data_IF_725308427937
#
_entry.id   IF_725308427937
#
_cell.length_a   1.000
_cell.length_b   1.000
_cell.length_c   1.000
_cell.angle_alpha   90.00
_cell.angle_beta   90.00
_cell.angle_gamma   90.00
#
_symmetry.space_group_name_H-M   'P 1'
#
loop_
_entity.id
_entity.type
_entity.pdbx_description
1 polymer ?
#
# COMPACT_ATOMS: atom_id res chain seq x y z
N UNK A 1 -8.86 8.38 10.66
CA UNK A 1 -8.33 7.34 10.22
C UNK A 1 -9.00 6.21 9.64
N UNK A 2 -9.07 5.66 8.25
CA UNK A 2 -9.34 4.24 7.86
C UNK A 2 -9.53 3.42 8.66
N UNK A 3 -8.38 2.77 9.72
CA UNK A 3 -8.55 1.96 10.56
C UNK A 3 -9.14 1.75 11.96
N UNK A 4 -10.00 2.96 11.90
CA UNK A 4 -11.08 3.26 13.54
C UNK A 4 -11.90 2.11 13.40
N UNK A 5 -12.75 1.99 11.95
CA UNK A 5 -13.74 0.50 11.97
C UNK A 5 -12.86 -0.25 12.54
N UNK A 6 -11.42 -0.70 11.89
CA UNK A 6 -11.04 -1.76 11.73
C UNK A 6 -10.44 -2.51 13.37
N UNK A 7 -10.24 -1.11 13.97
CA UNK A 7 -9.84 -1.25 15.31
C UNK A 7 -10.56 -1.22 17.06
N UNK A 8 -11.95 -0.75 16.18
CA UNK A 8 -13.16 -0.39 17.20
C UNK A 8 -12.88 1.15 17.92
N UNK A 9 -11.62 1.50 17.21
CA UNK A 9 -11.46 3.37 18.38
C UNK A 9 -12.30 4.64 17.40
N UNK A 10 -13.67 3.92 17.35
CA UNK A 10 -14.48 5.09 17.34
C UNK A 10 -14.99 5.76 15.98
N UNK A 11 -15.64 6.93 15.31
CA UNK A 11 -16.03 6.90 14.23
C UNK A 11 -15.08 7.82 13.70
N UNK A 12 -15.23 7.15 11.89
CA UNK A 12 -14.34 7.58 11.11
C UNK A 12 -14.68 8.87 11.02
N UNK A 13 -13.68 10.48 10.51
CA UNK A 13 -13.95 11.30 10.25
C UNK A 13 -13.69 11.21 8.53
N UNK A 14 -14.83 11.43 7.72
CA UNK A 14 -15.35 10.87 6.23
C UNK A 14 -14.45 12.16 5.67
N UNK A 15 -14.26 13.72 5.90
CA UNK A 15 -13.61 14.43 5.34
C UNK A 15 -12.09 14.37 5.66
N UNK A 16 -11.07 13.97 6.55
CA UNK A 16 -10.07 14.00 7.00
C UNK A 16 -9.72 12.55 6.00
N UNK A 17 -10.50 11.39 5.87
CA UNK A 17 -10.36 10.49 4.82
C UNK A 17 -9.83 10.41 3.68
N UNK A 18 -11.12 11.44 3.20
CA UNK A 18 -10.95 12.09 1.56
C UNK A 18 -9.52 13.08 1.39
N UNK A 19 -8.99 14.14 2.43
CA UNK A 19 -8.03 14.71 2.68
C UNK A 19 -6.64 13.49 2.49
N UNK A 20 -6.57 12.87 3.08
CA UNK A 20 -5.42 12.02 3.43
C UNK A 20 -5.40 10.62 1.88
N UNK A 21 -6.70 10.39 1.56
CA UNK A 21 -6.71 9.96 0.07
C UNK A 21 -5.94 10.68 -1.01
N UNK A 22 -6.48 11.97 -1.32
CA UNK A 22 -5.60 13.40 -2.39
C UNK A 22 -4.34 12.96 -1.96
N UNK A 23 -4.09 13.18 -0.89
CA UNK A 23 -2.34 13.00 -0.29
C UNK A 23 -2.13 11.92 -0.89
N UNK A 24 -2.39 10.63 0.31
CA UNK A 24 -1.72 9.42 -0.69
C UNK A 24 -1.46 9.48 -2.52
N UNK A 25 -2.56 9.58 -3.19
CA UNK A 25 -2.60 10.10 -4.33
C UNK A 25 -1.15 10.66 -4.96
N UNK A 26 -0.71 11.90 -4.69
CA UNK A 26 -0.35 12.89 -4.72
C UNK A 26 1.40 11.87 -4.18
N UNK A 27 1.46 11.47 -3.53
CA UNK A 27 2.93 10.99 -3.34
C UNK A 27 3.03 9.37 -4.29
N UNK A 28 1.62 8.65 -4.61
CA UNK A 28 1.93 7.70 -5.43
C UNK A 28 2.32 7.90 -6.71
N UNK A 29 1.69 9.79 -6.87
CA UNK A 29 2.19 10.20 -8.14
C UNK A 29 3.85 10.41 -8.59
N UNK A 30 4.78 10.57 -7.24
CA UNK A 30 5.93 10.75 -7.22
C UNK A 30 6.68 9.03 -7.30
N UNK A 31 6.37 8.10 -6.25
CA UNK A 31 6.14 6.74 -6.73
C UNK A 31 6.48 6.12 -8.18
N UNK A 32 5.43 6.50 -8.83
CA UNK A 32 5.55 6.16 -10.07
C UNK A 32 6.70 6.78 -11.05
N UNK A 33 6.94 8.24 -10.72
CA UNK A 33 8.02 8.46 -11.61
C UNK A 33 9.47 7.96 -11.33
N UNK A 34 9.30 7.73 -9.77
CA UNK A 34 10.38 6.90 -9.66
C UNK A 34 10.50 5.17 -10.57
N UNK A 35 9.87 4.22 -9.75
CA UNK A 35 9.79 3.17 -10.15
C UNK A 35 9.41 3.12 -12.20
N UNK A 36 9.71 4.10 -12.63
CA UNK A 36 9.31 4.16 -13.65
C UNK A 36 10.91 4.41 -14.16
N UNK A 37 11.73 4.40 -13.25
CA UNK A 37 13.35 4.34 -13.33
C UNK A 37 13.89 3.24 -12.70
N UNK A 38 13.36 2.96 -12.00
CA UNK A 38 14.16 1.63 -11.68
C UNK A 38 13.20 0.72 -11.03
N UNK A 39 13.60 -0.07 -10.05
CA UNK A 39 12.78 -1.34 -9.84
C UNK A 39 12.00 -1.45 -8.51
N UNK A 40 12.63 -0.98 -7.84
CA UNK A 40 12.09 -0.93 -6.09
C UNK A 40 12.15 0.39 -5.86
N UNK A 41 11.59 1.14 -4.20
CA UNK A 41 11.42 2.29 -3.93
C UNK A 41 13.13 2.66 -3.24
N UNK A 42 13.64 1.88 -3.34
CA UNK A 42 14.98 2.09 -2.67
C UNK A 42 16.23 2.02 -3.96
N UNK A 43 16.13 1.56 -4.83
CA UNK A 43 17.01 1.25 -6.11
C UNK A 43 16.47 -0.24 -6.88
N UNK A 44 17.39 -0.65 -7.29
CA UNK A 44 17.27 -1.87 -8.43
C UNK A 44 17.21 -3.13 -7.56
N UNK A 45 17.33 -2.87 -6.12
CA UNK A 45 17.44 -4.28 -5.03
C UNK A 45 16.16 -4.07 -4.65
N UNK A 46 15.52 -5.27 -3.96
CA UNK A 46 14.46 -5.07 -2.79
C UNK A 46 15.59 -4.95 -1.48
N UNK A 47 14.92 -3.91 -0.72
CA UNK A 47 15.40 -3.01 0.33
C UNK A 47 14.55 -3.01 1.51
N UNK A 48 14.91 -3.13 2.75
CA UNK A 48 13.61 -2.14 3.80
C UNK A 48 12.66 -1.38 3.71
N UNK A 49 13.44 -0.32 2.94
CA UNK A 49 12.63 0.29 2.09
C UNK A 49 10.93 -0.11 1.52
N UNK A 50 11.05 -1.25 0.48
CA UNK A 50 10.01 -1.98 0.15
C UNK A 50 9.47 -3.01 0.79
N UNK A 51 10.03 -3.49 1.96
CA UNK A 51 9.17 -3.88 2.70
C UNK A 51 8.24 -3.61 3.89
N UNK A 52 8.33 -1.94 4.28
CA UNK A 52 7.95 -1.20 5.01
C UNK A 52 6.76 -1.44 4.78
N UNK A 53 5.99 -0.94 3.13
CA UNK A 53 4.90 -0.77 3.16
C UNK A 53 4.25 -2.13 2.61
N UNK A 54 4.45 -3.13 2.98
CA UNK A 54 3.48 -4.44 2.73
C UNK A 54 2.37 -4.34 3.97
N UNK A 55 3.01 -4.12 4.89
CA UNK A 55 1.54 -4.17 5.82
C UNK A 55 0.62 -3.27 5.57
N UNK A 56 0.56 -1.95 5.47
CA UNK A 56 0.18 -0.71 5.37
C UNK A 56 -0.68 -1.05 4.02
N UNK A 57 0.12 -1.46 2.86
CA UNK A 57 -0.44 -1.47 1.42
C UNK A 57 -1.07 -2.64 1.22
N UNK A 58 -1.01 -3.89 1.94
CA UNK A 58 -1.78 -5.06 2.00
C UNK A 58 -3.47 -4.33 3.07
N UNK A 59 -3.44 -3.46 3.97
CA UNK A 59 -4.67 -3.40 4.01
C UNK A 59 -5.08 -2.31 3.33
N UNK A 60 -4.73 -1.44 2.26
CA UNK A 60 -5.51 -0.32 1.65
C UNK A 60 -6.53 -1.73 0.66
N UNK A 61 -6.22 -2.88 0.27
CA UNK A 61 -6.95 -3.48 -0.22
C UNK A 61 -8.26 -4.33 0.88
N UNK A 62 -8.08 -4.02 1.94
CA UNK A 62 -9.02 -4.85 3.22
C UNK A 62 -10.23 -4.15 2.91
N UNK A 63 -11.64 -5.23 2.51
CA UNK A 63 -13.24 -4.90 2.30
C UNK A 63 -13.56 -3.16 3.07
N UNK A 64 -13.44 -3.42 4.15
CA UNK A 64 -13.68 -2.29 5.09
C UNK A 64 -12.85 -1.29 4.75
N UNK A 65 -11.96 -0.95 3.67
CA UNK A 65 -11.27 0.23 3.41
C UNK A 65 -11.07 0.60 1.79
N UNK A 66 -11.14 -1.09 1.34
CA UNK A 66 -11.12 -0.27 -0.31
C UNK A 66 -10.74 1.14 -1.14
N UNK A 67 -9.29 1.12 -0.62
CA UNK A 67 -8.67 2.44 -1.45
C UNK A 67 -7.70 1.78 -2.38
N UNK A 68 -7.67 0.38 -2.52
CA UNK A 68 -6.20 -0.11 -3.31
C UNK A 68 -5.98 0.01 -4.87
N UNK A 69 -7.39 0.81 -5.37
CA UNK A 69 -7.81 1.16 -6.60
C UNK A 69 -6.57 2.19 -6.55
N UNK A 70 -6.13 3.08 -5.92
CA UNK A 70 -5.08 4.12 -6.06
C UNK A 70 -3.66 3.72 -6.32
N UNK A 71 -3.23 2.41 -5.94
CA UNK A 71 -1.86 1.73 -6.31
C UNK A 71 -2.50 1.04 -7.77
N UNK A 72 -3.18 0.38 -7.93
CA UNK A 72 -3.65 -0.13 -9.47
C UNK A 72 -4.24 0.72 -10.17
N UNK A 73 -4.24 1.75 -10.67
CA UNK A 73 -4.05 2.79 -11.46
C UNK A 73 -2.85 3.56 -12.22
N UNK A 74 -1.61 2.94 -11.20
CA UNK A 74 -0.51 3.55 -11.29
C UNK A 74 0.29 2.00 -12.02
N UNK A 75 0.68 2.23 -13.68
CA UNK A 75 1.25 0.98 -13.84
C UNK A 75 2.93 0.57 -13.07
N UNK A 76 3.28 1.74 -13.22
CA UNK A 76 4.81 1.16 -12.39
C UNK A 76 4.87 0.55 -10.85
N UNK A 77 4.01 1.46 -10.05
CA UNK A 77 3.44 1.37 -8.49
C UNK A 77 2.65 -0.17 -8.38
N UNK A 78 1.92 -0.01 -9.42
CA UNK A 78 1.28 -1.75 -9.75
C UNK A 78 2.12 -3.13 -9.80
N UNK A 79 2.99 -2.42 -10.25
CA UNK A 79 3.95 -3.91 -10.93
C UNK A 79 5.14 -4.15 -9.41
N UNK A 80 5.52 -2.88 -9.45
CA UNK A 80 5.85 -2.70 -8.09
C UNK A 80 5.39 -3.62 -6.52
N UNK A 81 3.97 -3.14 -6.86
CA UNK A 81 3.18 -3.53 -5.26
C UNK A 81 2.97 -4.91 -5.79
N UNK A 82 2.93 -5.91 -6.99
CA UNK A 82 2.47 -7.04 -7.28
C UNK A 82 3.54 -7.99 -7.17
N UNK A 83 5.52 -7.41 -7.29
CA UNK A 83 6.29 -7.86 -7.20
C UNK A 83 6.55 -8.08 -6.03
N UNK A 84 6.54 -6.90 -4.75
CA UNK A 84 6.85 -7.23 -3.60
C UNK A 84 5.58 -8.22 -2.76
N UNK A 85 4.47 -8.58 -3.12
CA UNK A 85 3.26 -8.82 -2.49
C UNK A 85 2.96 -10.48 -2.41
N UNK A 86 3.75 -10.74 -4.07
CA UNK A 86 3.55 -12.10 -4.49
C UNK A 86 5.37 -12.99 -3.45
N UNK A 87 6.11 -11.97 -3.08
CA UNK A 87 7.50 -12.43 -2.23
C UNK A 87 6.91 -13.66 -1.40
N UNK A 88 7.62 -15.33 -1.25
CA UNK A 88 7.01 -16.01 -0.45
C UNK A 88 7.39 -15.54 1.32
N UNK A 89 8.20 -14.87 1.50
CA UNK A 89 8.46 -14.63 3.24
C UNK A 89 7.35 -13.58 2.90
N UNK A 90 6.69 -12.60 2.47
CA UNK A 90 5.47 -11.99 2.56
C UNK A 90 4.23 -13.13 2.70
N UNK A 91 3.96 -13.71 1.38
CA UNK A 91 2.69 -15.05 1.52
C UNK A 91 2.93 -15.52 2.99
N UNK A 92 4.04 -16.04 3.19
CA UNK A 92 4.43 -16.95 4.77
C UNK A 92 3.69 -16.17 5.75
N UNK A 93 4.21 -14.86 5.96
CA UNK A 93 3.33 -13.29 6.97
C UNK A 93 2.14 -13.67 7.07
N UNK A 94 1.68 -13.58 5.71
CA UNK A 94 0.15 -13.28 5.80
C UNK A 94 -0.34 -14.49 5.98
N UNK A 95 -0.27 -15.77 5.66
CA UNK A 95 -0.68 -17.33 6.34
C UNK A 95 -0.16 -17.22 7.59
N UNK A 96 0.45 -16.73 8.17
CA UNK A 96 0.63 -16.78 9.52
C UNK A 96 -0.06 -15.96 10.02
N UNK A 97 -0.71 -15.16 10.12
CA UNK A 97 -1.55 -13.25 10.22
C UNK A 97 -2.97 -14.26 10.22
N UNK A 98 -3.04 -15.40 9.48
CA UNK A 98 -4.55 -15.82 9.24
C UNK A 98 -5.42 -15.15 8.48
N UNK A 99 -4.57 -14.15 6.99
CA UNK A 99 -5.04 -13.78 6.27
C UNK A 99 -4.97 -14.26 4.95
#
# INVERSE_FOLDING_TARGET
MVFKNLFKWGEVDHARVQQLKEKLASVLDVYEKILAKQTYIGGNQFTLADLNHLPYGNFLFHPNINVGHLILKRPHVKAWWEKISKRESWVQTMKLAGN
#
